data_IF_707270292605
#
_entry.id   IF_707270292605
#
_cell.length_a   1.000
_cell.length_b   1.000
_cell.length_c   1.000
_cell.angle_alpha   90.00
_cell.angle_beta   90.00
_cell.angle_gamma   90.00
#
_symmetry.space_group_name_H-M   'P 1'
#
loop_
_entity.id
_entity.type
_entity.pdbx_description
1 polymer ?
#
# COMPACT_ATOMS: atom_id res chain seq x y z
N UNK A 1 -4.69 -12.35 -22.40
CA UNK A 1 -4.80 -12.66 -21.16
C UNK A 1 -4.80 -11.89 -19.57
N UNK A 2 -5.98 -11.64 -19.16
CA UNK A 2 -6.18 -11.18 -17.91
C UNK A 2 -5.39 -12.02 -16.68
N UNK A 3 -3.95 -11.49 -16.69
CA UNK A 3 -3.08 -12.65 -15.28
C UNK A 3 -4.22 -12.87 -14.49
N UNK A 4 -4.13 -14.07 -13.76
CA UNK A 4 -5.12 -14.93 -12.74
C UNK A 4 -4.61 -14.10 -11.48
N UNK A 5 -3.09 -13.50 -11.47
CA UNK A 5 -3.08 -12.77 -10.18
C UNK A 5 -3.79 -11.32 -10.23
N UNK A 6 -4.11 -11.02 -11.29
CA UNK A 6 -5.29 -9.87 -10.99
C UNK A 6 -6.48 -9.83 -10.73
N UNK A 7 -7.21 -11.39 -11.29
CA UNK A 7 -8.52 -11.61 -10.71
C UNK A 7 -8.22 -11.87 -9.14
N UNK A 8 -7.55 -12.59 -8.44
CA UNK A 8 -7.11 -12.67 -7.45
C UNK A 8 -6.75 -11.42 -6.66
N UNK A 9 -6.09 -10.39 -7.12
CA UNK A 9 -6.15 -9.19 -6.11
C UNK A 9 -7.63 -8.65 -6.55
N UNK A 10 -8.20 -8.48 -7.45
CA UNK A 10 -9.74 -7.75 -7.29
C UNK A 10 -10.60 -8.18 -6.41
N UNK A 11 -10.11 -9.77 -6.09
CA UNK A 11 -11.27 -10.56 -5.18
C UNK A 11 -10.88 -11.15 -4.07
N UNK A 12 -9.99 -10.40 -3.76
CA UNK A 12 -9.15 -10.28 -2.19
C UNK A 12 -10.10 -9.81 -1.15
N UNK A 13 -10.13 -10.67 0.05
CA UNK A 13 -11.32 -9.54 0.93
C UNK A 13 -10.24 -8.65 1.84
N UNK A 14 -8.58 -7.73 1.35
CA UNK A 14 -7.78 -7.24 2.54
C UNK A 14 -8.70 -6.23 3.03
N UNK A 15 -9.75 -6.08 2.51
CA UNK A 15 -10.72 -4.61 3.45
C UNK A 15 -11.11 -5.13 4.71
N UNK A 16 -11.46 -6.16 5.17
CA UNK A 16 -12.03 -6.41 5.96
C UNK A 16 -11.28 -6.60 7.50
N UNK A 17 -9.88 -6.11 7.42
CA UNK A 17 -8.73 -6.21 8.19
C UNK A 17 -7.49 -5.03 7.69
N UNK A 18 -7.98 -4.45 6.77
CA UNK A 18 -6.94 -3.06 6.54
C UNK A 18 -7.74 -1.88 6.01
N UNK A 19 -7.15 -1.08 5.87
CA UNK A 19 -7.34 0.52 5.49
C UNK A 19 -6.53 0.67 3.98
N UNK A 20 -7.39 1.79 3.38
CA UNK A 20 -6.62 2.02 2.31
C UNK A 20 -5.50 3.38 2.91
N UNK A 21 -4.33 2.97 3.05
CA UNK A 21 -3.25 3.92 3.53
C UNK A 21 -3.00 4.81 2.45
N UNK A 22 -2.76 6.46 3.50
CA UNK A 22 -2.43 7.28 2.44
C UNK A 22 -1.09 7.62 1.46
N UNK A 23 -1.23 8.15 -0.16
CA UNK A 23 0.24 8.09 -0.51
C UNK A 23 0.68 9.45 -0.07
N UNK A 24 1.54 9.83 0.74
CA UNK A 24 2.27 11.02 0.99
C UNK A 24 3.07 11.51 0.44
N UNK A 25 3.04 13.06 0.04
CA UNK A 25 4.65 13.84 -0.53
C UNK A 25 5.86 13.36 0.49
N UNK A 26 7.00 13.47 0.06
CA UNK A 26 7.73 13.86 0.82
C UNK A 26 8.55 15.01 0.65
N UNK A 27 8.31 16.53 0.87
CA UNK A 27 9.15 17.15 -0.15
C UNK A 27 10.53 17.65 0.46
N UNK A 28 11.04 17.11 1.67
CA UNK A 28 12.43 17.19 2.21
C UNK A 28 13.26 16.27 1.24
N UNK A 29 12.64 15.13 1.32
CA UNK A 29 13.68 14.07 0.58
C UNK A 29 13.48 13.84 -0.96
N UNK A 30 12.34 15.07 -1.57
CA UNK A 30 11.96 14.91 -2.94
C UNK A 30 12.93 16.55 -3.54
N UNK A 31 13.02 17.44 -2.69
CA UNK A 31 14.00 18.57 -2.67
C UNK A 31 15.71 17.97 -2.67
N UNK A 32 16.01 17.06 -1.89
CA UNK A 32 17.11 16.65 -1.64
C UNK A 32 17.67 16.15 -3.00
N UNK A 33 16.46 14.96 -3.57
CA UNK A 33 17.11 13.77 -4.34
C UNK A 33 16.66 14.94 -5.89
N UNK A 34 16.39 16.01 -5.44
CA UNK A 34 16.11 16.34 -6.96
C UNK A 34 14.64 15.74 -7.59
N UNK A 35 14.03 14.91 -7.12
CA UNK A 35 12.56 13.83 -7.34
C UNK A 35 11.55 13.72 -6.63
N UNK A 36 10.50 13.88 -7.23
CA UNK A 36 8.88 13.50 -6.74
C UNK A 36 9.06 12.17 -5.65
N UNK A 37 9.44 12.38 -4.59
CA UNK A 37 9.15 11.35 -3.39
C UNK A 37 8.03 11.51 -3.07
N UNK A 38 7.04 9.96 -3.14
CA UNK A 38 6.06 9.61 -2.53
C UNK A 38 6.01 8.73 -1.77
N UNK A 39 5.69 8.45 -0.08
CA UNK A 39 5.09 7.40 0.58
C UNK A 39 3.96 6.94 0.62
N UNK A 40 3.93 5.93 0.29
CA UNK A 40 2.63 5.07 0.93
C UNK A 40 2.98 4.25 2.24
N UNK A 41 2.01 4.96 3.06
CA UNK A 41 1.65 4.95 4.61
C UNK A 41 1.55 3.69 5.12
N UNK A 42 1.54 2.06 4.90
CA UNK A 42 1.62 1.21 5.64
C UNK A 42 1.66 0.67 6.18
N UNK A 43 2.69 2.12 7.14
CA UNK A 43 2.70 1.61 8.52
C UNK A 43 1.43 1.85 9.24
N UNK A 44 0.71 2.64 8.76
CA UNK A 44 -0.73 3.10 9.72
C UNK A 44 -1.92 2.17 9.56
N UNK A 45 -1.72 1.04 8.54
CA UNK A 45 -2.20 -0.63 9.38
C UNK A 45 -2.43 -0.93 10.29
N UNK A 46 -3.73 -1.24 10.98
CA UNK A 46 -3.62 -2.22 12.01
C UNK A 46 -2.33 -3.38 12.31
N UNK A 47 -1.83 -3.21 12.93
CA UNK A 47 -0.49 -4.30 13.10
C UNK A 47 1.16 -3.32 12.55
N UNK A 48 0.78 -2.30 12.34
CA UNK A 48 1.71 -1.22 11.78
C UNK A 48 2.61 -1.56 10.69
N UNK A 49 2.32 -2.50 9.62
CA UNK A 49 2.85 -3.22 8.53
C UNK A 49 1.61 -3.25 7.29
N UNK A 50 1.86 -4.07 6.38
CA UNK A 50 1.58 -4.35 5.11
C UNK A 50 0.76 -5.87 5.41
N UNK A 51 1.45 -6.90 6.28
CA UNK A 51 1.20 -8.04 6.70
C UNK A 51 0.07 -8.41 6.71
N UNK A 52 -1.08 -7.59 6.84
CA UNK A 52 -2.25 -8.15 7.76
C UNK A 52 -3.00 -7.94 6.03
N UNK A 53 -2.67 -7.39 5.01
CA UNK A 53 -3.37 -7.89 3.35
C UNK A 53 -2.92 -9.16 3.54
N UNK A 54 -2.19 -9.97 3.07
CA UNK A 54 -1.60 -11.03 2.70
C UNK A 54 -1.70 -12.18 3.92
N UNK A 55 -1.75 -11.61 5.04
CA UNK A 55 -2.42 -13.02 5.73
C UNK A 55 -3.83 -13.20 6.33
N UNK A 56 -4.48 -11.96 5.81
CA UNK A 56 -6.26 -12.37 5.27
C UNK A 56 -6.56 -12.75 4.37
N UNK A 57 -6.00 -12.72 2.94
CA UNK A 57 -6.09 -13.32 1.80
C UNK A 57 -5.99 -14.79 2.12
#
# INVERSE_FOLDING_TARGET
MISDYLEQILKARVYDVAIETPLEPAPRLSARLGNRILLKREDLQPGFSFKVRGAYN
#
